data_IF_824058708381
#
_entry.id   IF_824058708381
#
_cell.length_a   1.000
_cell.length_b   1.000
_cell.length_c   1.000
_cell.angle_alpha   90.00
_cell.angle_beta   90.00
_cell.angle_gamma   90.00
#
_symmetry.space_group_name_H-M   'P 1'
#
loop_
_entity.id
_entity.type
_entity.pdbx_description
1 polymer ?
#
# COMPACT_ATOMS: atom_id res chain seq x y z
N UNK A 1 -52.69 -51.08 -5.66
CA UNK A 1 -51.40 -50.12 -5.46
C UNK A 1 -51.68 -49.00 -5.03
N UNK A 2 -51.82 -49.15 -3.70
CA UNK A 2 -51.83 -46.99 -3.37
C UNK A 2 -50.78 -46.23 -3.52
N UNK A 3 -51.09 -45.20 -4.08
CA UNK A 3 -49.96 -44.69 -5.40
C UNK A 3 -49.26 -43.62 -3.86
N UNK A 4 -47.88 -43.26 -3.78
CA UNK A 4 -47.06 -43.27 -2.54
C UNK A 4 -47.29 -41.87 -2.70
N UNK A 5 -47.90 -40.98 -3.42
CA UNK A 5 -48.18 -39.24 -3.26
C UNK A 5 -49.54 -39.18 -2.23
N UNK A 6 -50.39 -40.51 -2.37
CA UNK A 6 -52.28 -40.24 -1.11
C UNK A 6 -51.15 -40.77 0.27
N UNK A 7 -50.37 -40.76 0.69
CA UNK A 7 -49.53 -41.67 1.95
C UNK A 7 -50.05 -39.71 3.25
N UNK A 8 -50.68 -39.82 3.72
CA UNK A 8 -50.87 -38.59 4.43
C UNK A 8 -48.77 -38.22 4.87
N UNK A 9 -48.02 -38.59 5.09
CA UNK A 9 -46.64 -38.48 5.48
C UNK A 9 -46.36 -37.69 4.33
N UNK A 10 -46.31 -38.01 2.78
CA UNK A 10 -45.97 -37.22 2.01
C UNK A 10 -47.15 -35.52 1.33
N UNK A 11 -48.35 -36.12 1.95
CA UNK A 11 -49.21 -34.77 2.00
C UNK A 11 -48.48 -33.66 2.28
N UNK A 12 -47.90 -33.71 3.87
CA UNK A 12 -48.05 -33.05 4.92
C UNK A 12 -46.40 -32.28 4.25
N UNK A 13 -45.17 -33.35 3.88
CA UNK A 13 -44.13 -32.75 3.60
C UNK A 13 -44.23 -31.73 2.16
N UNK A 14 -45.40 -32.70 1.41
CA UNK A 14 -45.60 -31.51 0.33
C UNK A 14 -45.95 -29.92 0.56
N UNK A 15 -47.09 -29.83 1.32
CA UNK A 15 -47.76 -29.03 2.23
C UNK A 15 -46.11 -27.70 3.13
N UNK A 16 -45.50 -28.63 3.33
CA UNK A 16 -44.51 -28.02 4.17
C UNK A 16 -43.62 -27.49 3.21
N UNK A 17 -43.04 -28.11 2.20
CA UNK A 17 -42.28 -27.80 0.82
C UNK A 17 -42.70 -26.51 0.52
N UNK A 18 -43.89 -26.67 0.21
CA UNK A 18 -45.17 -25.07 -0.89
C UNK A 18 -44.59 -24.16 0.48
N UNK A 19 -45.50 -24.07 1.19
CA UNK A 19 -45.57 -23.06 2.50
C UNK A 19 -43.95 -22.23 2.51
N UNK A 20 -42.96 -23.35 2.83
CA UNK A 20 -41.50 -22.92 2.73
C UNK A 20 -41.13 -22.16 1.00
N UNK A 21 -41.70 -22.34 0.06
CA UNK A 21 -41.53 -22.15 -0.98
C UNK A 21 -41.61 -20.49 -1.40
N UNK A 22 -43.23 -20.70 -1.09
CA UNK A 22 -44.32 -19.51 -0.78
C UNK A 22 -43.71 -18.30 0.30
N UNK A 23 -43.67 -18.64 1.12
CA UNK A 23 -42.40 -17.63 1.69
C UNK A 23 -41.27 -16.97 1.37
N UNK A 24 -39.85 -17.98 0.68
CA UNK A 24 -38.99 -17.72 0.05
C UNK A 24 -39.41 -16.71 -1.36
N UNK A 25 -40.82 -17.11 -1.88
CA UNK A 25 -41.15 -15.86 -2.55
C UNK A 25 -41.82 -15.01 -2.25
N UNK A 26 -42.52 -14.90 -1.34
CA UNK A 26 -42.91 -13.05 -0.56
C UNK A 26 -41.82 -12.81 -0.18
N UNK A 27 -40.78 -13.37 0.27
CA UNK A 27 -39.43 -12.32 0.98
C UNK A 27 -38.49 -11.83 -0.63
N UNK A 28 -38.95 -12.48 -1.57
CA UNK A 28 -38.36 -11.92 -2.97
C UNK A 28 -38.77 -11.13 -3.24
N UNK A 29 -40.27 -11.53 -3.10
CA UNK A 29 -41.03 -10.09 -3.88
C UNK A 29 -41.05 -8.86 -3.24
N UNK A 30 -41.28 -8.90 -2.22
CA UNK A 30 -40.38 -7.56 -1.07
C UNK A 30 -39.35 -7.09 -1.02
N UNK A 31 -38.37 -7.72 -1.22
CA UNK A 31 -36.99 -7.60 -1.89
C UNK A 31 -37.01 -6.13 -3.02
N UNK A 32 -37.76 -7.31 -4.04
CA UNK A 32 -37.91 -6.66 -5.25
C UNK A 32 -38.13 -5.22 -5.77
N UNK A 33 -39.52 -5.27 -4.52
CA UNK A 33 -40.58 -4.36 -4.33
C UNK A 33 -39.64 -2.92 -3.39
N UNK A 34 -39.02 -3.47 -2.54
CA UNK A 34 -38.09 -2.07 -2.12
C UNK A 34 -36.86 -1.67 -3.16
N UNK A 35 -36.34 -2.83 -3.96
CA UNK A 35 -35.13 -2.22 -4.99
C UNK A 35 -36.39 -1.53 -6.58
N UNK A 36 -36.89 -1.89 -6.41
CA UNK A 36 -38.00 -0.88 -7.48
C UNK A 36 -38.35 0.45 -7.13
N UNK A 37 -38.73 0.28 -5.68
CA UNK A 37 -38.66 2.11 -4.92
C UNK A 37 -37.55 2.82 -4.94
N UNK A 38 -36.33 2.04 -4.43
CA UNK A 38 -35.32 3.06 -4.28
C UNK A 38 -34.51 3.07 -5.78
N UNK A 39 -35.10 2.86 -6.72
CA UNK A 39 -34.42 2.99 -8.48
C UNK A 39 -35.92 3.90 -8.94
N UNK A 40 -36.93 4.74 -8.76
CA UNK A 40 -37.60 5.65 -8.79
C UNK A 40 -37.11 7.00 -8.76
N UNK A 41 -37.17 7.41 -9.76
CA UNK A 41 -36.51 8.98 -10.27
C UNK A 41 -35.39 8.57 -10.62
N UNK A 42 -34.88 8.31 -10.51
CA UNK A 42 -32.93 7.83 -10.87
C UNK A 42 -33.19 7.54 -12.49
N UNK A 43 -32.66 8.14 -13.45
CA UNK A 43 -32.01 7.91 -14.43
C UNK A 43 -31.27 6.38 -15.25
N UNK A 44 -31.51 6.13 -16.69
CA UNK A 44 -31.23 5.08 -16.98
C UNK A 44 -29.70 5.08 -17.02
N UNK A 45 -29.11 5.79 -16.60
CA UNK A 45 -27.36 5.83 -16.75
C UNK A 45 -26.92 5.35 -14.93
N UNK A 46 -27.88 6.08 -13.82
CA UNK A 46 -27.84 5.63 -12.48
C UNK A 46 -28.47 4.30 -12.03
N UNK A 47 -29.49 3.64 -13.18
CA UNK A 47 -30.21 2.39 -12.69
C UNK A 47 -28.86 1.60 -13.54
N UNK A 48 -28.46 1.08 -14.61
CA UNK A 48 -27.42 0.87 -15.10
C UNK A 48 -26.17 0.59 -14.15
N UNK A 49 -25.58 1.81 -13.19
CA UNK A 49 -24.67 1.80 -12.47
C UNK A 49 -24.36 0.76 -11.65
N UNK A 50 -26.33 1.32 -10.46
CA UNK A 50 -26.03 0.41 -9.77
C UNK A 50 -26.63 -0.77 -9.90
N UNK A 51 -27.08 -1.34 -10.83
CA UNK A 51 -26.95 -2.78 -11.32
C UNK A 51 -26.05 -3.44 -11.48
N UNK A 52 -24.89 -2.59 -11.83
CA UNK A 52 -23.54 -3.36 -12.63
C UNK A 52 -22.73 -3.48 -10.94
N UNK A 53 -22.52 -2.70 -10.08
CA UNK A 53 -22.28 -2.76 -8.71
C UNK A 53 -23.05 -3.61 -7.84
N UNK A 54 -24.22 -4.08 -7.79
CA UNK A 54 -24.89 -4.97 -6.78
C UNK A 54 -24.20 -6.23 -6.36
N UNK A 55 -23.40 -6.26 -6.86
CA UNK A 55 -22.61 -7.75 -5.95
C UNK A 55 -21.37 -7.35 -5.45
N UNK A 56 -21.00 -5.91 -5.09
CA UNK A 56 -19.69 -5.36 -4.47
C UNK A 56 -20.38 -4.88 -3.17
N UNK A 57 -19.98 -5.31 -2.22
CA UNK A 57 -19.58 -5.07 -1.16
C UNK A 57 -18.95 -3.23 -1.12
N UNK A 58 -19.86 -2.45 0.11
CA UNK A 58 -19.03 -1.25 0.09
C UNK A 58 -18.39 -0.97 1.31
N UNK A 59 -16.92 -0.41 0.98
CA UNK A 59 -16.17 0.04 2.22
C UNK A 59 -15.56 1.05 1.60
N UNK A 60 -16.00 2.20 3.17
CA UNK A 60 -15.76 3.50 3.24
C UNK A 60 -14.54 3.95 3.75
N UNK A 61 -13.90 4.87 3.12
CA UNK A 61 -12.73 5.13 3.32
C UNK A 61 -12.58 6.40 4.33
N UNK A 62 -11.64 6.37 5.16
CA UNK A 62 -11.61 7.60 6.14
C UNK A 62 -11.82 9.14 5.70
N UNK A 63 -12.23 10.11 6.62
CA UNK A 63 -12.45 11.00 6.13
C UNK A 63 -10.97 11.75 5.63
N UNK A 64 -10.18 11.49 6.69
CA UNK A 64 -8.58 11.52 6.63
C UNK A 64 -8.10 10.69 6.03
N UNK A 65 -8.11 10.30 4.60
CA UNK A 65 -7.50 9.55 3.93
C UNK A 65 -5.72 9.85 3.87
N UNK A 66 -4.67 9.91 4.74
CA UNK A 66 -3.80 10.17 4.53
C UNK A 66 -2.78 9.46 5.46
N UNK A 67 -2.00 8.45 4.87
CA UNK A 67 -1.09 7.43 5.58
C UNK A 67 -0.34 8.17 6.62
N UNK A 68 0.34 9.39 6.46
CA UNK A 68 1.25 9.62 7.21
C UNK A 68 0.33 10.34 8.68
N UNK A 69 -0.71 11.19 8.09
CA UNK A 69 -1.53 11.47 10.00
C UNK A 69 -2.86 11.02 10.33
N UNK A 70 -3.17 9.86 9.45
CA UNK A 70 -3.73 9.14 9.90
C UNK A 70 -3.90 7.55 9.31
N UNK A 71 -2.28 7.31 9.82
CA UNK A 71 -2.04 5.56 9.57
C UNK A 71 -2.68 4.66 9.76
N UNK A 72 -3.57 4.29 11.89
CA UNK A 72 -4.28 3.75 12.05
C UNK A 72 -5.40 3.62 11.28
N UNK A 73 -6.21 4.68 11.20
CA UNK A 73 -7.62 4.51 9.97
C UNK A 73 -6.89 4.33 9.00
N UNK A 74 -6.21 4.26 8.16
CA UNK A 74 -5.81 3.90 6.98
C UNK A 74 -5.33 2.36 7.18
N UNK A 75 -4.84 1.93 7.94
CA UNK A 75 -4.57 0.54 7.84
C UNK A 75 -5.64 -0.47 7.99
N UNK A 76 -6.87 0.24 9.02
CA UNK A 76 -7.95 -0.61 9.24
C UNK A 76 -8.86 -0.52 8.20
N UNK A 77 -9.03 0.60 7.69
CA UNK A 77 -9.66 0.32 6.02
C UNK A 77 -9.45 -0.61 5.33
N UNK A 78 -7.73 -0.96 5.18
CA UNK A 78 -6.71 -1.55 4.19
C UNK A 78 -7.12 -3.08 4.55
N UNK A 79 -7.52 -3.47 6.01
CA UNK A 79 -7.00 -4.65 6.56
C UNK A 79 -8.97 -4.98 6.26
N UNK A 80 -9.67 -4.70 6.41
CA UNK A 80 -11.38 -4.50 6.28
C UNK A 80 -11.38 -4.95 4.70
N UNK A 81 -10.77 -4.76 3.71
CA UNK A 81 -10.72 -4.58 2.13
C UNK A 81 -9.70 -6.19 2.19
N UNK A 82 -8.73 -6.13 2.50
CA UNK A 82 -8.14 -7.41 2.53
C UNK A 82 -8.73 -8.83 3.12
N UNK A 83 -9.76 -8.96 4.32
CA UNK A 83 -10.34 -9.67 4.81
C UNK A 83 -11.66 -9.99 3.52
N UNK A 84 -11.88 -8.59 2.76
CA UNK A 84 -12.92 -9.24 1.67
C UNK A 84 -12.28 -9.83 0.41
N UNK A 85 -11.07 -9.74 0.21
CA UNK A 85 -9.89 -10.42 -0.61
C UNK A 85 -10.06 -12.28 -0.05
N UNK A 86 -9.75 -12.26 1.24
CA UNK A 86 -9.58 -13.68 1.57
C UNK A 86 -11.36 -14.44 1.50
N UNK A 87 -12.00 -13.63 1.14
CA UNK A 87 -13.86 -14.29 1.22
C UNK A 87 -13.73 -14.41 -0.44
N UNK A 88 -12.94 -14.16 -1.31
CA UNK A 88 -13.41 -13.61 -2.54
C UNK A 88 -14.73 -12.77 -2.86
N UNK A 89 -14.45 -11.58 -2.08
CA UNK A 89 -15.56 -10.69 -1.90
C UNK A 89 -15.61 -9.37 -3.24
N UNK A 90 -16.02 -8.93 -3.96
CA UNK A 90 -16.08 -8.07 -5.00
C UNK A 90 -15.99 -6.73 -4.43
N UNK A 91 -15.17 -6.26 -4.21
CA UNK A 91 -14.99 -4.43 -3.10
C UNK A 91 -15.11 -3.34 -4.38
N UNK A 92 -16.25 -2.64 -3.49
CA UNK A 92 -16.52 -0.89 -3.99
C UNK A 92 -16.07 0.18 -3.19
N UNK A 93 -14.88 0.71 -3.23
CA UNK A 93 -14.11 1.78 -2.34
C UNK A 93 -14.96 2.90 -2.63
N UNK A 94 -15.47 3.24 -1.12
CA UNK A 94 -16.28 4.49 -1.23
C UNK A 94 -15.27 5.89 -0.53
N UNK A 95 -15.12 6.56 -1.57
CA UNK A 95 -14.20 7.74 -1.24
C UNK A 95 -14.53 9.16 -1.43
N UNK A 96 -15.94 9.00 -1.66
CA UNK A 96 -16.88 10.77 -1.88
C UNK A 96 -16.87 11.53 -0.72
N UNK A 97 -16.80 10.92 0.50
CA UNK A 97 -16.50 11.51 1.92
C UNK A 97 -14.87 11.84 1.90
N UNK A 98 -14.02 11.72 1.62
CA UNK A 98 -12.76 12.02 1.69
C UNK A 98 -12.88 13.24 1.51
N UNK A 99 -11.73 14.36 2.21
CA UNK A 99 -11.92 15.60 2.70
C UNK A 99 -10.28 15.48 2.50
N UNK A 100 -9.00 14.85 2.72
CA UNK A 100 -7.70 14.96 2.71
C UNK A 100 -7.13 13.83 2.54
N UNK A 101 -5.97 13.64 1.50
CA UNK A 101 -5.48 12.14 1.15
C UNK A 101 -4.08 13.07 0.88
N UNK A 102 -3.38 12.10 0.97
CA UNK A 102 -1.77 11.78 0.73
C UNK A 102 -1.28 11.07 -0.32
N UNK A 103 -0.08 10.89 -0.60
CA UNK A 103 0.66 10.20 -1.79
C UNK A 103 0.39 8.49 -1.25
N UNK A 104 0.71 8.98 -0.04
CA UNK A 104 1.15 7.50 0.75
C UNK A 104 -0.24 6.19 0.79
N UNK A 105 -1.34 7.07 0.96
CA UNK A 105 -2.92 6.69 0.72
C UNK A 105 -3.01 5.80 -0.43
N UNK A 106 -2.73 7.02 -1.52
CA UNK A 106 -3.32 6.79 -2.85
C UNK A 106 -2.20 5.50 -3.24
N UNK A 107 -0.79 5.49 -3.37
CA UNK A 107 0.02 4.64 -3.52
C UNK A 107 -0.53 3.06 -2.50
N UNK A 108 -1.14 2.96 -1.64
CA UNK A 108 -1.58 1.58 -1.25
C UNK A 108 -2.34 1.21 -1.33
N UNK A 109 -3.22 2.30 -1.74
CA UNK A 109 -4.87 2.02 -2.28
C UNK A 109 -4.24 1.40 -3.73
N UNK A 110 -3.46 1.47 -4.23
CA UNK A 110 -3.22 1.03 -5.89
C UNK A 110 -2.52 -0.09 -5.79
N UNK A 111 -1.71 -0.13 -5.04
CA UNK A 111 -0.75 -1.89 -4.68
C UNK A 111 -1.78 -2.65 -4.23
N UNK A 112 -3.07 -2.42 -3.34
CA UNK A 112 -4.24 -3.38 -2.89
C UNK A 112 -4.94 -3.36 -3.68
N UNK A 113 -5.28 -2.86 -4.73
CA UNK A 113 -6.26 -3.01 -5.84
C UNK A 113 -5.34 -3.74 -7.06
N UNK A 114 -4.85 -3.60 -6.88
CA UNK A 114 -3.30 -4.69 -8.14
C UNK A 114 -3.58 -6.14 -7.40
N UNK A 115 -3.57 -6.13 -6.15
CA UNK A 115 -3.91 -7.92 -5.61
C UNK A 115 -4.99 -8.53 -6.04
N UNK A 116 -6.15 -7.73 -6.03
CA UNK A 116 -7.36 -8.32 -6.55
C UNK A 116 -7.15 -8.15 -8.30
N UNK A 117 -6.61 -7.64 -8.77
CA UNK A 117 -6.62 -7.98 -10.18
C UNK A 117 -5.46 -9.24 -10.39
N UNK A 118 -4.56 -9.44 -9.58
CA UNK A 118 -3.77 -10.52 -9.92
C UNK A 118 -5.01 -11.58 -9.75
N UNK A 119 -5.35 -11.53 -8.94
CA UNK A 119 -6.45 -13.02 -8.02
C UNK A 119 -7.74 -12.66 -8.83
N UNK A 120 -7.85 -11.87 -9.78
CA UNK A 120 -9.15 -11.77 -10.79
C UNK A 120 -10.66 -11.89 -9.95
N UNK A 121 -10.40 -10.58 -8.77
CA UNK A 121 -11.73 -10.61 -8.01
C UNK A 121 -11.75 -9.32 -8.28
N UNK A 122 -13.20 -8.77 -8.66
CA UNK A 122 -13.60 -7.11 -8.59
C UNK A 122 -13.19 -6.12 -8.04
N UNK A 123 -12.75 -5.17 -7.98
CA UNK A 123 -12.27 -4.30 -7.32
C UNK A 123 -12.77 -2.82 -8.35
N UNK A 124 -13.87 -1.71 -6.86
CA UNK A 124 -13.57 -0.44 -8.33
C UNK A 124 -14.06 0.44 -7.01
N UNK A 125 -14.25 1.77 -7.49
CA UNK A 125 -14.48 2.88 -6.31
C UNK A 125 -15.48 4.43 -6.84
N UNK A 126 -15.92 5.11 -6.45
CA UNK A 126 -16.01 6.25 -6.62
C UNK A 126 -14.93 7.11 -6.32
N UNK A 127 -14.84 8.43 -6.76
CA UNK A 127 -14.28 9.87 -6.45
C UNK A 127 -14.39 10.59 -5.35
N UNK A 128 -13.53 11.25 -4.63
CA UNK A 128 -13.87 12.41 -3.08
C UNK A 128 -14.67 13.44 -4.22
N UNK A 129 -15.62 13.87 -3.14
CA UNK A 129 -15.95 14.91 -3.81
C UNK A 129 -15.44 16.51 -3.53
N UNK A 130 -14.29 15.97 -2.63
CA UNK A 130 -13.23 17.56 -2.29
C UNK A 130 -12.46 17.28 -3.36
N UNK A 131 -12.33 18.72 -3.90
CA UNK A 131 -11.58 18.71 -5.33
C UNK A 131 -10.00 18.74 -5.17
N UNK A 132 -9.21 19.04 -4.55
CA UNK A 132 -7.74 18.97 -4.14
C UNK A 132 -7.66 17.33 -3.42
N UNK A 133 -8.43 16.38 -3.29
CA UNK A 133 -8.48 15.32 -2.59
C UNK A 133 -8.71 14.20 -4.02
N UNK A 134 -9.62 14.85 -5.05
CA UNK A 134 -9.31 14.32 -6.30
C UNK A 134 -8.26 14.43 -7.08
N UNK A 135 -7.92 15.84 -7.03
CA UNK A 135 -6.54 16.22 -8.15
C UNK A 135 -5.43 15.56 -7.85
N UNK A 136 -5.27 15.07 -6.20
CA UNK A 136 -4.35 14.18 -5.97
C UNK A 136 -4.15 13.00 -6.67
N UNK A 137 -5.58 12.39 -6.68
CA UNK A 137 -5.64 10.73 -7.12
C UNK A 137 -5.35 10.85 -8.49
N UNK A 138 -6.11 12.29 -9.02
CA UNK A 138 -5.54 12.32 -10.86
C UNK A 138 -3.93 12.39 -11.20
N UNK A 139 -4.13 13.32 -10.55
CA UNK A 139 -2.37 13.80 -11.18
C UNK A 139 -0.84 12.53 -10.51
N UNK A 140 -1.38 11.74 -9.71
CA UNK A 140 -0.83 10.79 -9.01
C UNK A 140 -0.06 9.70 -9.75
N UNK A 141 -0.70 9.85 -10.75
CA UNK A 141 -0.78 8.52 -12.07
C UNK A 141 -1.82 7.43 -11.78
N UNK A 142 -2.15 6.98 -10.79
CA UNK A 142 -2.90 6.45 -10.43
C UNK A 142 -3.81 5.18 -11.33
N UNK A 143 -4.57 6.28 -12.33
CA UNK A 143 -5.44 5.43 -13.62
C UNK A 143 -4.31 4.99 -14.48
N UNK A 144 -3.27 5.73 -14.74
CA UNK A 144 -2.42 4.89 -15.93
C UNK A 144 -1.61 3.82 -15.19
N UNK A 145 -1.39 3.44 -14.02
CA UNK A 145 -1.17 2.18 -13.50
C UNK A 145 -2.00 1.18 -13.72
N UNK A 146 -3.58 1.59 -13.12
CA UNK A 146 -4.57 0.72 -13.27
C UNK A 146 -4.57 0.35 -14.50
N UNK A 147 -4.96 0.68 -15.51
CA UNK A 147 -5.06 0.42 -17.32
C UNK A 147 -3.73 -0.25 -17.22
N UNK A 148 -2.62 -0.54 -16.98
CA UNK A 148 -1.16 -1.47 -17.79
C UNK A 148 -1.53 -2.88 -17.63
N UNK A 149 -1.91 -3.72 -18.05
CA UNK A 149 -1.79 -4.91 -18.37
C UNK A 149 -0.57 -5.99 -17.56
N UNK A 150 -0.91 -6.75 -16.36
CA UNK A 150 -0.29 -7.67 -15.48
C UNK A 150 0.86 -8.24 -16.50
N UNK A 151 0.77 -8.67 -17.92
CA UNK A 151 1.45 -9.03 -18.80
C UNK A 151 3.36 -8.97 -18.92
N UNK A 152 3.18 -8.05 -18.11
CA UNK A 152 5.07 -8.16 -17.73
C UNK A 152 5.60 -7.44 -19.22
N UNK A 153 5.73 -6.86 -19.69
CA UNK A 153 6.27 -5.33 -21.10
C UNK A 153 6.03 -4.30 -20.22
N UNK A 154 6.38 -3.78 -19.37
CA UNK A 154 6.30 -2.67 -19.20
C UNK A 154 7.33 -1.54 -19.48
N UNK A 155 7.42 -0.46 -20.95
CA UNK A 155 8.04 0.92 -20.98
C UNK A 155 8.17 1.47 -19.57
N UNK A 156 9.03 1.60 -18.96
CA UNK A 156 9.25 2.53 -18.41
C UNK A 156 9.21 4.13 -19.03
N UNK A 157 8.19 5.00 -18.89
CA UNK A 157 8.29 6.56 -18.98
C UNK A 157 8.47 7.45 -17.67
N UNK A 158 9.80 7.06 -17.31
CA UNK A 158 10.16 7.52 -16.64
C UNK A 158 10.54 9.67 -16.59
N UNK A 159 10.73 10.26 -15.55
CA UNK A 159 10.54 11.57 -15.45
C UNK A 159 9.93 12.21 -15.78
N UNK A 160 8.44 12.22 -15.70
CA UNK A 160 7.67 13.14 -15.53
C UNK A 160 7.21 13.85 -14.56
N UNK A 161 6.57 14.74 -14.03
CA UNK A 161 5.78 15.19 -12.74
C UNK A 161 5.54 14.03 -11.44
N UNK A 162 4.34 14.22 -11.74
CA UNK A 162 3.49 13.31 -10.94
C UNK A 162 3.35 11.82 -11.35
N UNK A 163 4.21 10.86 -10.56
CA UNK A 163 3.98 9.39 -11.10
C UNK A 163 4.26 8.00 -10.00
N UNK A 164 3.33 7.48 -10.07
CA UNK A 164 3.43 5.96 -9.99
C UNK A 164 4.09 4.95 -10.17
N UNK A 165 5.29 4.45 -10.05
CA UNK A 165 5.91 3.31 -10.91
C UNK A 165 6.30 1.90 -10.04
N UNK A 166 5.83 1.07 -10.77
CA UNK A 166 5.92 -0.81 -10.28
C UNK A 166 6.53 -1.39 -10.83
N UNK A 167 7.52 -2.14 -10.92
CA UNK A 167 7.95 -3.18 -10.93
C UNK A 167 7.60 -4.83 -11.08
N UNK A 168 7.30 -5.23 -12.21
CA UNK A 168 6.32 -6.62 -12.26
C UNK A 168 7.73 -7.86 -12.18
N UNK A 169 8.65 -7.50 -12.92
CA UNK A 169 9.81 -8.83 -13.49
C UNK A 169 11.46 -8.39 -13.67
N UNK A 170 11.52 -6.85 -13.51
CA UNK A 170 13.18 -6.88 -13.78
C UNK A 170 13.73 -6.62 -12.75
N UNK A 171 14.96 -7.27 -12.45
CA UNK A 171 15.71 -7.11 -11.51
C UNK A 171 16.16 -5.43 -11.62
N UNK A 172 16.58 -5.13 -10.78
CA UNK A 172 17.22 -3.69 -9.66
C UNK A 172 17.98 -3.10 -10.97
N UNK A 173 17.44 -2.48 -11.52
CA UNK A 173 18.40 -1.35 -12.41
C UNK A 173 18.89 0.48 -11.93
N UNK A 174 19.77 0.48 -11.57
CA UNK A 174 20.50 2.06 -11.14
C UNK A 174 20.36 3.01 -12.24
N UNK A 175 19.43 2.52 -13.65
CA UNK A 175 19.15 2.96 -14.70
C UNK A 175 17.92 4.14 -13.87
N UNK A 176 17.22 3.73 -13.13
CA UNK A 176 15.73 3.93 -12.91
C UNK A 176 16.24 5.57 -11.58
N UNK A 177 17.25 5.69 -10.78
CA UNK A 177 17.72 6.53 -9.86
C UNK A 177 18.14 7.80 -10.96
N UNK A 178 18.61 7.72 -11.45
CA UNK A 178 19.20 8.85 -12.72
C UNK A 178 18.31 10.10 -13.07
N UNK A 179 17.30 9.12 -13.94
CA UNK A 179 15.98 10.14 -14.31
C UNK A 179 15.45 10.22 -13.63
N UNK A 180 14.87 9.72 -12.69
CA UNK A 180 14.42 9.88 -11.12
C UNK A 180 14.83 11.50 -10.48
N UNK A 181 16.20 11.41 -10.59
CA UNK A 181 16.87 12.05 -9.81
C UNK A 181 16.86 13.46 -10.73
N UNK A 182 17.09 13.54 -12.01
CA UNK A 182 17.15 14.28 -12.78
C UNK A 182 15.37 15.41 -12.58
N UNK A 183 14.65 14.52 -12.47
CA UNK A 183 13.20 15.29 -12.43
C UNK A 183 12.77 15.79 -11.34
N UNK A 184 13.41 15.15 -10.26
CA UNK A 184 13.51 15.59 -8.90
C UNK A 184 14.10 16.94 -8.54
N UNK A 185 15.60 17.35 -9.41
CA UNK A 185 16.24 18.24 -9.24
C UNK A 185 15.92 19.45 -9.90
N UNK A 186 15.23 19.03 -11.06
CA UNK A 186 14.90 20.07 -11.79
C UNK A 186 13.68 20.72 -10.85
N UNK A 187 12.77 20.40 -10.59
CA UNK A 187 11.52 20.80 -9.94
C UNK A 187 11.72 21.82 -8.52
N UNK A 188 13.04 21.42 -7.96
CA UNK A 188 13.65 21.84 -6.96
C UNK A 188 14.25 23.02 -7.12
N UNK A 189 15.06 22.84 -8.13
CA UNK A 189 16.66 23.83 -8.11
C UNK A 189 16.53 24.47 -9.75
N UNK A 190 15.51 24.34 -10.52
CA UNK A 190 15.16 24.47 -11.80
C UNK A 190 16.38 23.88 -12.75
N UNK A 191 17.13 23.17 -12.30
CA UNK A 191 18.41 22.55 -12.69
C UNK A 191 18.87 20.90 -12.34
N UNK A 192 19.14 20.36 -13.41
CA UNK A 192 19.89 19.05 -12.48
C UNK A 192 21.04 19.33 -11.21
N UNK A 193 20.80 18.21 -10.63
CA UNK A 193 22.14 18.52 -8.90
C UNK A 193 21.97 16.82 -9.12
N UNK A 194 23.07 16.98 -8.27
CA UNK A 194 23.51 15.49 -7.67
C UNK A 194 22.92 14.88 -6.28
N UNK A 195 22.00 14.69 -6.01
CA UNK A 195 21.62 13.94 -4.61
C UNK A 195 21.81 12.61 -4.22
N UNK A 196 22.61 12.42 -3.64
CA UNK A 196 23.35 11.47 -3.39
C UNK A 196 22.63 10.68 -2.26
N UNK A 197 21.89 10.84 -1.52
CA UNK A 197 21.14 10.43 -0.66
C UNK A 197 19.67 9.91 -1.31
N UNK A 198 19.22 10.56 -2.35
CA UNK A 198 18.21 9.86 -2.85
C UNK A 198 18.77 8.80 -3.38
N UNK A 199 19.87 8.76 -4.38
CA UNK A 199 20.39 7.62 -4.92
C UNK A 199 20.36 6.35 -3.95
N UNK A 200 21.15 6.70 -3.06
CA UNK A 200 21.36 6.08 -2.05
C UNK A 200 20.15 4.96 -1.01
N UNK A 201 19.23 5.93 -0.87
CA UNK A 201 17.72 5.67 -0.80
C UNK A 201 16.84 4.44 -1.53
N UNK A 202 16.99 5.10 -2.46
CA UNK A 202 16.32 4.53 -3.97
C UNK A 202 17.07 2.94 -3.80
N UNK A 203 18.49 3.09 -4.04
CA UNK A 203 19.43 1.40 -3.99
C UNK A 203 19.07 0.92 -2.93
N UNK A 204 18.78 1.45 -2.09
CA UNK A 204 19.13 0.40 -0.42
C UNK A 204 17.62 -0.33 -0.49
N UNK A 205 16.04 0.51 -0.64
CA UNK A 205 15.02 0.22 -0.39
C UNK A 205 14.71 -0.97 -1.64
N UNK A 206 15.21 -0.62 -3.54
CA UNK A 206 15.21 -1.58 -4.36
C UNK A 206 15.98 -3.14 -4.27
N UNK A 207 16.86 -2.67 -3.78
CA UNK A 207 18.24 -3.88 -3.02
C UNK A 207 16.84 -4.90 -1.80
N UNK A 208 16.60 -4.63 -0.78
CA UNK A 208 15.81 -5.04 -0.05
C UNK A 208 14.92 -5.85 -0.77
N UNK A 209 14.07 -5.29 -1.35
CA UNK A 209 12.88 -6.20 -1.58
C UNK A 209 13.09 -7.02 -2.83
N UNK A 210 14.73 -6.60 -3.77
CA UNK A 210 15.05 -7.67 -4.59
C UNK A 210 15.27 -9.75 -3.89
N UNK A 211 16.34 -8.95 -2.60
CA UNK A 211 16.81 -9.87 -1.63
C UNK A 211 15.50 -10.40 -1.08
N UNK A 212 14.81 -9.79 -0.60
CA UNK A 212 13.76 -10.86 0.19
C UNK A 212 12.33 -11.50 -1.19
N UNK A 213 12.76 -10.88 -2.17
CA UNK A 213 11.66 -11.42 -3.58
C UNK A 213 12.25 -12.97 -3.32
N UNK A 214 13.72 -13.31 -3.51
CA UNK A 214 14.19 -14.32 -4.02
C UNK A 214 13.48 -15.74 -2.57
N UNK A 215 12.83 -15.46 -2.01
CA UNK A 215 12.50 -16.60 -1.09
C UNK A 215 11.19 -17.40 -1.26
N UNK A 216 10.47 -16.52 -1.46
CA UNK A 216 9.19 -17.01 -1.94
C UNK A 216 8.36 -17.16 -3.36
N UNK A 217 8.44 -18.48 -3.84
CA UNK A 217 7.62 -18.86 -4.67
C UNK A 217 6.09 -18.83 -5.61
N UNK A 218 5.27 -17.45 -5.16
CA UNK A 218 3.96 -17.30 -5.10
C UNK A 218 3.76 -15.97 -4.75
N UNK A 219 3.20 -15.21 -5.87
CA UNK A 219 2.82 -14.16 -6.29
C UNK A 219 3.72 -13.27 -6.50
N UNK A 220 3.39 -11.98 -7.49
CA UNK A 220 4.10 -10.89 -8.09
C UNK A 220 4.47 -9.87 -7.12
N UNK A 221 6.14 -9.83 -7.38
CA UNK A 221 6.90 -9.06 -6.70
C UNK A 221 6.58 -7.61 -6.91
N UNK A 222 5.49 -6.74 -6.47
CA UNK A 222 5.72 -5.47 -6.77
C UNK A 222 5.82 -4.69 -5.38
N UNK A 223 6.73 -3.93 -5.86
CA UNK A 223 7.34 -3.09 -5.05
C UNK A 223 6.55 -1.52 -5.69
N UNK A 224 6.39 -0.90 -5.41
CA UNK A 224 5.95 0.82 -5.86
C UNK A 224 6.50 1.78 -5.50
N UNK A 225 6.74 2.77 -5.87
CA UNK A 225 7.72 4.04 -6.11
C UNK A 225 6.50 5.10 -6.55
N UNK A 226 5.96 6.21 -5.75
CA UNK A 226 5.16 7.09 -5.92
C UNK A 226 6.30 8.41 -6.01
N UNK A 227 6.32 9.34 -6.75
CA UNK A 227 7.04 10.47 -6.64
C UNK A 227 6.10 11.90 -7.19
N UNK A 228 6.25 13.01 -6.09
CA UNK A 228 4.88 13.95 -6.52
C UNK A 228 5.86 15.27 -5.95
N UNK A 229 5.77 15.88 -6.93
CA UNK A 229 6.43 17.22 -7.22
C UNK A 229 5.53 18.12 -7.19
N UNK A 230 5.93 18.90 -5.93
CA UNK A 230 5.55 20.09 -5.47
C UNK A 230 6.64 21.91 -5.83
N UNK A 231 5.61 21.87 -6.95
CA UNK A 231 6.90 23.00 -7.96
C UNK A 231 6.88 24.20 -7.21
N UNK A 232 5.17 24.65 -6.46
CA UNK A 232 5.28 25.87 -5.27
C UNK A 232 5.66 25.76 -4.54
N UNK A 233 6.48 24.83 -3.69
CA UNK A 233 7.48 24.75 -2.40
C UNK A 233 8.19 24.68 -2.95
N UNK A 234 8.87 24.19 -4.05
CA UNK A 234 10.36 23.28 -4.65
C UNK A 234 10.54 22.19 -3.97
N UNK A 235 9.47 20.77 -3.83
CA UNK A 235 9.72 19.75 -2.63
C UNK A 235 9.10 19.11 -3.32
N UNK A 236 10.19 17.58 -3.53
CA UNK A 236 9.63 16.83 -4.45
C UNK A 236 9.48 15.68 -2.90
N UNK A 237 8.27 15.03 -2.76
CA UNK A 237 7.97 13.57 -1.92
C UNK A 237 7.82 12.08 -2.64
N UNK A 238 8.61 11.09 -1.95
CA UNK A 238 8.90 10.02 -2.40
C UNK A 238 7.87 9.05 -1.29
N UNK A 239 7.54 8.00 -1.89
CA UNK A 239 6.74 6.92 -1.19
C UNK A 239 7.16 5.95 -1.79
N UNK A 240 7.81 4.76 -1.09
CA UNK A 240 8.23 3.34 -1.39
C UNK A 240 7.50 2.75 -0.57
N UNK A 241 6.71 1.44 -0.96
CA UNK A 241 5.94 0.55 -0.72
C UNK A 241 6.53 -0.92 -1.20
N UNK A 242 6.15 -1.72 -0.59
CA UNK A 242 5.80 -2.85 -0.72
C UNK A 242 4.73 -4.12 0.11
N UNK A 243 4.62 -4.96 -0.20
CA UNK A 243 3.47 -5.90 0.26
C UNK A 243 4.20 -7.23 1.17
N UNK A 244 5.39 -7.05 1.45
CA UNK A 244 5.96 -7.63 2.13
C UNK A 244 5.72 -8.55 3.45
N UNK A 245 6.15 -9.31 4.31
CA UNK A 245 5.21 -10.00 5.80
C UNK A 245 6.75 -8.30 6.57
N UNK A 246 7.03 -7.35 6.17
CA UNK A 246 7.81 -6.08 7.17
C UNK A 246 9.10 -6.75 7.30
N UNK A 247 9.52 -5.53 8.04
CA UNK A 247 10.43 -5.55 8.52
C UNK A 247 10.93 -6.69 10.24
N UNK A 248 10.23 -6.81 10.92
CA UNK A 248 10.09 -7.39 12.26
C UNK A 248 9.75 -8.75 11.53
N UNK A 249 8.94 -9.59 11.04
CA UNK A 249 8.21 -10.43 10.36
C UNK A 249 9.64 -11.18 9.24
N UNK A 250 10.61 -10.43 8.40
CA UNK A 250 11.46 -10.57 7.74
C UNK A 250 13.02 -11.23 8.83
N UNK A 251 13.15 -10.40 9.66
CA UNK A 251 14.05 -10.51 10.60
C UNK A 251 14.04 -12.16 11.47
N UNK A 252 12.55 -12.23 11.86
CA UNK A 252 12.25 -13.39 12.54
C UNK A 252 12.39 -14.75 11.98
N UNK A 253 12.24 -14.48 10.46
CA UNK A 253 12.26 -15.99 9.63
C UNK A 253 13.53 -16.23 8.80
N UNK A 254 14.63 -15.48 9.55
CA UNK A 254 16.19 -16.14 9.34
C UNK A 254 16.64 -17.56 9.73
N UNK A 255 17.31 -17.96 8.87
CA UNK A 255 17.43 -19.53 9.02
C UNK A 255 18.87 -19.46 9.70
N UNK A 256 18.81 -20.81 10.42
CA UNK A 256 19.56 -21.12 11.25
C UNK A 256 21.11 -20.76 11.72
N UNK A 257 21.69 -20.25 10.06
CA UNK A 257 22.75 -19.88 9.93
C UNK A 257 23.61 -18.47 9.62
N UNK A 258 22.12 -17.61 9.66
CA UNK A 258 22.29 -16.26 9.85
C UNK A 258 22.63 -15.33 10.92
N UNK A 259 23.63 -14.84 10.40
CA UNK A 259 23.82 -13.93 11.91
C UNK A 259 22.80 -12.61 12.44
N UNK A 260 21.70 -13.16 12.26
CA UNK A 260 21.00 -12.84 13.05
C UNK A 260 19.78 -13.68 13.90
N UNK A 261 20.24 -14.95 13.87
CA UNK A 261 19.97 -16.16 14.78
C UNK A 261 19.82 -15.58 15.99
N UNK A 262 18.75 -15.81 16.31
CA UNK A 262 18.65 -15.81 18.23
C UNK A 262 18.40 -14.33 18.55
N UNK A 263 18.30 -13.12 17.73
CA UNK A 263 18.47 -11.64 17.85
C UNK A 263 18.02 -11.40 19.07
N UNK A 264 16.17 -11.89 19.11
CA UNK A 264 15.60 -11.91 20.02
C UNK A 264 15.62 -12.16 21.57
N UNK A 265 16.57 -13.17 21.16
CA UNK A 265 16.66 -13.37 22.93
C UNK A 265 18.21 -12.33 23.05
N UNK A 266 18.81 -11.79 22.10
CA UNK A 266 19.49 -11.11 22.97
C UNK A 266 19.20 -9.37 22.72
N UNK A 267 18.57 -9.21 22.04
CA UNK A 267 17.68 -7.71 23.09
C UNK A 267 16.98 -7.45 23.89
N UNK A 268 16.00 -9.28 24.39
CA UNK A 268 15.26 -9.21 25.52
C UNK A 268 15.96 -9.01 27.24
N UNK A 269 17.94 -9.64 26.66
CA UNK A 269 18.79 -10.16 27.90
C UNK A 269 19.18 -8.28 28.11
N UNK A 270 19.15 -7.46 26.98
CA UNK A 270 19.26 -5.67 27.30
C UNK A 270 18.33 -4.98 27.65
N UNK A 271 17.34 -5.62 27.85
CA UNK A 271 15.63 -4.93 28.46
C UNK A 271 14.89 -4.02 26.86
N UNK A 272 15.24 -4.63 25.57
CA UNK A 272 14.55 -4.20 24.66
C UNK A 272 13.35 -5.16 24.59
N UNK A 273 12.13 -4.56 24.62
CA UNK A 273 10.87 -5.86 24.08
C UNK A 273 9.66 -5.66 23.26
N UNK A 274 10.04 -3.86 22.65
CA UNK A 274 8.92 -3.49 22.25
C UNK A 274 9.19 -2.99 20.33
N UNK A 275 8.49 -3.41 20.01
CA UNK A 275 8.71 -3.39 18.86
C UNK A 275 9.43 -1.66 17.69
N UNK A 276 8.61 -0.79 18.60
CA UNK A 276 8.91 0.58 18.06
C UNK A 276 10.52 0.81 18.72
N UNK A 277 10.95 -0.09 19.93
CA UNK A 277 12.82 0.76 20.29
C UNK A 277 13.39 -0.38 19.28
N UNK A 278 12.86 -1.30 19.02
CA UNK A 278 13.90 -2.68 17.89
C UNK A 278 13.89 -1.43 16.78
N UNK A 279 12.91 -1.38 15.95
CA UNK A 279 12.95 -0.12 14.54
C UNK A 279 13.79 0.68 15.03
N UNK A 280 13.46 1.43 16.16
CA UNK A 280 14.84 2.38 16.40
C UNK A 280 16.00 2.07 16.61
N UNK A 281 16.53 0.99 17.23
CA UNK A 281 17.60 0.45 16.86
C UNK A 281 18.35 0.18 15.65
N UNK A 282 17.53 -0.61 14.88
CA UNK A 282 17.50 -1.37 13.53
C UNK A 282 18.56 0.51 12.51
N UNK A 283 17.46 1.38 12.77
CA UNK A 283 17.62 2.62 12.46
C UNK A 283 18.93 3.02 12.43
N UNK A 284 19.45 3.40 13.82
CA UNK A 284 20.35 3.81 14.39
C UNK A 284 21.26 2.98 14.02
N UNK A 285 21.78 1.39 13.39
CA UNK A 285 22.44 0.70 13.44
C UNK A 285 23.10 -0.37 14.38
N UNK A 286 22.63 0.34 15.70
CA UNK A 286 23.20 -0.10 16.93
C UNK A 286 22.28 -1.70 16.86
N UNK A 287 21.13 -1.93 16.24
CA UNK A 287 20.95 -3.21 16.19
C UNK A 287 22.26 -4.74 15.96
N UNK A 288 22.72 -4.25 14.73
CA UNK A 288 24.00 -5.15 14.48
C UNK A 288 24.89 -5.31 15.31
N UNK A 289 25.53 -3.79 16.10
CA UNK A 289 26.50 -4.17 17.27
C UNK A 289 25.80 -5.07 18.09
N UNK A 290 24.93 -4.62 18.33
CA UNK A 290 24.35 -5.60 19.94
C UNK A 290 24.45 -6.95 19.10
N UNK A 291 23.55 -7.70 18.15
CA UNK A 291 23.51 -8.91 17.83
C UNK A 291 24.93 -9.24 17.25
N UNK A 292 25.18 -9.07 15.81
CA UNK A 292 26.79 -9.26 15.79
C UNK A 292 28.03 -9.01 16.44
N UNK A 293 28.02 -8.16 17.18
CA UNK A 293 29.47 -7.95 17.82
C UNK A 293 29.97 -6.79 16.62
N UNK A 294 29.93 -7.11 15.19
CA UNK A 294 30.25 -6.18 14.46
C UNK A 294 29.94 -4.59 14.51
N UNK A 295 30.62 -4.08 14.12
CA UNK A 295 30.56 -2.49 13.36
C UNK A 295 29.51 -2.59 12.27
N UNK A 296 28.73 -1.82 11.86
CA UNK A 296 27.85 -1.65 11.30
C UNK A 296 28.75 -0.94 9.67
N UNK A 297 28.51 -1.20 8.56
CA UNK A 297 28.98 -1.71 7.56
C UNK A 297 28.63 -0.26 6.74
N UNK A 298 27.36 0.27 6.92
CA UNK A 298 27.14 1.30 6.25
C UNK A 298 25.83 0.79 4.94
N UNK A 299 25.25 0.42 5.30
CA UNK A 299 24.32 -0.24 3.69
C UNK A 299 22.59 -0.32 4.33
N UNK A 300 21.38 -0.21 3.90
CA UNK A 300 20.20 -0.69 4.52
C UNK A 300 19.69 -0.04 5.26
N UNK A 301 18.24 0.21 6.30
CA UNK A 301 17.96 0.94 7.05
C UNK A 301 18.86 2.23 7.99
N UNK A 302 20.24 1.50 8.36
CA UNK A 302 20.73 2.48 8.56
C UNK A 302 21.52 3.73 8.09
N UNK A 303 21.78 2.80 6.89
CA UNK A 303 22.33 3.79 5.73
C UNK A 303 20.98 4.80 5.29
N UNK A 304 19.90 4.44 5.25
CA UNK A 304 18.47 5.19 4.95
C UNK A 304 18.76 6.60 6.28
N UNK A 305 19.24 6.37 6.83
CA UNK A 305 18.48 7.11 8.25
C UNK A 305 19.96 8.61 8.35
N UNK A 306 21.17 7.36 7.82
CA UNK A 306 22.50 8.37 7.82
C UNK A 306 22.44 9.11 6.44
N UNK A 307 21.36 9.11 5.54
CA UNK A 307 20.91 10.32 4.82
C UNK A 307 20.22 11.03 5.29
N UNK A 308 19.48 10.91 6.06
CA UNK A 308 18.76 11.77 6.83
C UNK A 308 19.59 13.03 8.01
N UNK A 309 19.94 11.90 8.71
CA UNK A 309 21.40 12.63 9.54
C UNK A 309 22.25 13.59 8.83
N UNK A 310 22.75 13.10 7.56
CA UNK A 310 24.00 14.20 7.33
C UNK A 310 22.65 15.18 6.16
N UNK A 311 21.40 15.64 6.11
CA UNK A 311 21.11 16.91 5.96
C UNK A 311 20.59 16.01 4.42
N UNK A 312 20.68 15.04 3.97
CA UNK A 312 20.72 14.50 2.25
C UNK A 312 19.37 14.35 1.68
N UNK A 313 18.72 14.12 2.68
CA UNK A 313 16.88 14.15 3.23
C UNK A 313 16.26 14.68 3.84
N UNK A 314 14.86 14.68 3.86
CA UNK A 314 14.19 15.38 5.01
C UNK A 314 13.10 14.40 5.24
N UNK A 315 12.60 14.32 5.94
CA UNK A 315 11.15 14.24 6.86
C UNK A 315 10.97 12.79 6.39
N UNK A 316 11.89 11.86 6.77
CA UNK A 316 11.41 10.29 6.88
C UNK A 316 10.58 9.55 7.71
N UNK A 317 9.59 9.11 7.25
CA UNK A 317 8.71 8.62 8.23
C UNK A 317 8.97 6.61 7.69
N UNK A 318 8.73 5.67 8.13
CA UNK A 318 8.64 4.48 8.13
C UNK A 318 7.25 4.04 8.98
N UNK A 319 6.50 2.88 8.18
CA UNK A 319 5.85 2.26 8.67
C UNK A 319 5.83 0.66 7.89
N UNK A 320 5.97 0.10 9.30
CA UNK A 320 6.14 -1.36 8.92
C UNK A 320 5.55 -2.36 10.10
N UNK A 321 4.62 -3.29 10.09
CA UNK A 321 4.13 -4.11 10.64
C UNK A 321 3.27 -3.21 11.78
N UNK A 322 3.61 -3.14 12.98
CA UNK A 322 2.67 -2.37 13.97
C UNK A 322 3.41 -1.49 14.53
N UNK A 323 4.48 -0.27 13.89
CA UNK A 323 5.06 0.49 14.11
C UNK A 323 4.56 1.76 13.29
N UNK A 324 4.79 2.78 13.46
CA UNK A 324 5.38 3.83 12.99
C UNK A 324 6.21 4.74 13.31
N UNK A 325 6.98 5.01 12.66
CA UNK A 325 8.42 5.61 12.72
C UNK A 325 8.34 7.34 11.87
N UNK A 326 7.87 8.79 12.48
CA UNK A 326 8.93 9.70 12.18
C UNK A 326 10.17 9.80 12.74
N UNK A 327 11.54 10.05 11.83
CA UNK A 327 12.32 9.54 11.96
C UNK A 327 13.06 10.89 12.37
N UNK A 328 12.61 11.68 11.63
CA UNK A 328 12.92 13.28 12.01
C UNK A 328 12.91 13.86 13.44
N UNK A 329 11.52 13.47 13.36
CA UNK A 329 11.08 14.15 15.12
C UNK A 329 11.82 12.91 16.01
N UNK A 330 12.25 12.01 15.74
CA UNK A 330 12.40 10.95 17.03
C UNK A 330 11.42 10.43 17.02
N UNK A 331 9.92 10.35 17.20
CA UNK A 331 8.73 9.87 17.10
C UNK A 331 8.28 8.45 16.54
N UNK A 332 8.71 7.75 17.57
CA UNK A 332 8.14 5.96 17.56
C UNK A 332 6.92 5.88 18.42
N UNK A 333 6.05 4.80 17.57
CA UNK A 333 5.06 5.03 18.26
C UNK A 333 4.52 3.58 17.66
N UNK A 334 3.63 2.05 18.61
CA UNK A 334 3.08 1.20 18.33
C UNK A 334 1.82 1.95 17.42
N UNK A 335 1.74 0.73 16.92
CA UNK A 335 0.04 0.99 15.77
C UNK A 335 -1.03 -0.14 16.43
N UNK A 336 -2.24 0.07 16.92
CA UNK A 336 -3.37 -0.69 17.41
C UNK A 336 -3.72 -1.75 16.01
N UNK A 337 -3.41 -1.45 14.76
CA UNK A 337 -3.36 -2.27 13.47
C UNK A 337 -2.08 -2.86 13.21
N UNK A 338 -1.83 -4.24 12.32
CA UNK A 338 -0.95 -4.50 11.44
C UNK A 338 -0.76 -3.56 10.27
N UNK A 339 0.41 -3.49 9.59
CA UNK A 339 -0.01 -2.88 8.09
C UNK A 339 1.17 -4.35 7.75
N UNK A 340 0.86 -4.86 6.53
CA UNK A 340 1.24 -5.92 6.07
C UNK A 340 2.44 -5.26 5.18
N UNK A 341 3.20 -5.37 5.40
CA UNK A 341 4.40 -4.26 4.03
C UNK A 341 5.45 -4.00 4.96
N UNK A 342 6.18 -2.85 4.66
CA UNK A 342 7.24 -1.56 4.11
C UNK A 342 6.93 -0.66 3.51
N UNK A 343 6.57 0.56 4.30
CA UNK A 343 6.12 1.83 3.69
C UNK A 343 7.53 2.70 4.25
N UNK A 344 8.33 3.36 3.61
CA UNK A 344 8.82 4.61 3.62
C UNK A 344 8.27 6.00 2.76
N UNK A 345 8.46 7.15 3.62
CA UNK A 345 7.91 8.52 3.32
C UNK A 345 9.18 9.34 3.46
N UNK A 346 9.62 10.06 2.48
CA UNK A 346 10.70 11.28 2.44
C UNK A 346 10.80 12.39 1.57
N UNK A 347 11.55 13.11 1.77
CA UNK A 347 11.30 14.26 0.64
C UNK A 347 12.87 14.89 0.62
N UNK A 348 13.07 15.55 -0.83
CA UNK A 348 13.45 16.30 -1.19
C UNK A 348 12.94 17.96 -1.57
N UNK A 349 14.12 18.83 -0.90
CA UNK A 349 13.77 20.23 -0.96
C UNK A 349 14.94 21.29 -1.41
N UNK A 350 15.20 22.57 -0.96
CA UNK A 350 16.10 23.40 -1.28
C UNK A 350 17.09 23.18 -0.26
N UNK A 351 16.89 22.76 1.05
CA UNK A 351 17.63 22.65 1.63
C UNK A 351 17.99 21.42 2.70
N UNK A 352 18.51 20.85 1.35
CA UNK A 352 18.79 19.38 1.22
C UNK A 352 20.39 19.48 0.94
N UNK A 353 21.24 19.12 0.77
CA UNK A 353 22.65 18.82 0.77
C UNK A 353 22.54 18.28 -0.83
N UNK A 354 23.43 18.55 -1.58
CA UNK A 354 23.27 18.20 -3.38
C UNK A 354 24.77 18.81 -3.82
N UNK A 355 24.81 18.59 -5.25
CA UNK A 355 26.48 18.89 -5.44
C UNK A 355 26.29 19.27 -7.24
N UNK A 356 26.94 20.21 -7.27
CA UNK A 356 26.99 20.49 -9.09
C UNK A 356 26.76 19.37 -9.63
N UNK A 357 26.26 19.04 -11.58
CA UNK A 357 25.84 18.12 -11.98
C UNK A 357 27.27 17.43 -12.45
N UNK A 358 27.86 16.73 -12.46
CA UNK A 358 29.20 16.77 -12.80
C UNK A 358 29.19 15.10 -13.73
N UNK A 359 28.21 14.34 -13.84
CA UNK A 359 27.62 13.32 -14.92
C UNK A 359 27.98 13.82 -16.16
N UNK A 360 28.69 13.12 -16.78
CA UNK A 360 29.45 12.55 -18.40
C UNK A 360 28.59 11.93 -18.82
N UNK A 361 27.59 12.26 -19.87
CA UNK A 361 27.08 10.84 -20.98
C UNK A 361 28.49 10.30 -21.89
#
# INVERSE_FOLDING_TARGET
MKIIYSKERYIRHSRHVARKAFKRRQKRKAILKAKRRAMQGKSIIEKKSANKFSRYTNITAPKNFSFLENTAGVISFLNSIERLREKNKMVYVVLKNVETIDYGAITVLLSTMFKFKEVRIGFNGDFPLNDEARRLIIESGFFEQLKKETNGRSTYHIGKDNQIITHARKNVSSELGLPIMRAATRTIWGEERICQGLQRVLVELMQNTNNHAAKDRKGGKHWWLSINHDKVRKKVSFVFMDHGVGIFSSLKNKELDSKWYGWQEIIKRVGISTDEEILKLLLDGKMHKTVTKEKFRGKGLPGIKQTLDRNQIGNLHVITNNVYANVENNDYRLLTNVFKGTFLYWELSEKNINKPWTIKY
#
